data_IF_348398636907
#
_entry.id   IF_348398636907
#
_cell.length_a   1.000
_cell.length_b   1.000
_cell.length_c   1.000
_cell.angle_alpha   90.00
_cell.angle_beta   90.00
_cell.angle_gamma   90.00
#
_symmetry.space_group_name_H-M   'P 1'
#
loop_
_entity.id
_entity.type
_entity.pdbx_description
1 polymer ?
#
# COMPACT_ATOMS: atom_id res chain seq x y z
N UNK A 1 21.77 17.10 -12.10
CA UNK A 1 19.97 16.21 -12.37
C UNK A 1 19.29 17.63 -11.55
N UNK A 2 18.02 17.65 -11.93
CA UNK A 2 17.30 18.24 -10.52
C UNK A 2 17.57 17.08 -9.16
N UNK A 3 17.35 17.17 -7.98
CA UNK A 3 17.41 16.19 -7.00
C UNK A 3 15.42 15.00 -7.15
N UNK A 4 15.87 13.92 -6.72
CA UNK A 4 14.79 13.45 -6.92
C UNK A 4 13.72 14.25 -5.85
N UNK A 5 12.27 13.59 -6.01
CA UNK A 5 11.20 14.33 -5.17
C UNK A 5 10.37 13.30 -5.40
N UNK A 6 9.89 13.01 -3.98
CA UNK A 6 8.76 11.65 -4.52
C UNK A 6 7.82 13.02 -2.92
N UNK A 7 6.31 13.01 -3.85
CA UNK A 7 5.44 13.37 -3.05
C UNK A 7 3.97 12.09 -2.29
N UNK A 8 3.98 12.08 -1.55
CA UNK A 8 3.11 11.32 -1.02
C UNK A 8 1.69 10.87 -1.63
N UNK A 9 1.18 10.12 -2.13
CA UNK A 9 0.09 9.52 -3.07
C UNK A 9 -1.27 9.53 -2.19
N UNK A 10 -0.78 8.43 -1.01
CA UNK A 10 -2.29 8.14 -0.33
C UNK A 10 -2.21 9.33 1.00
N UNK A 11 -3.05 10.31 1.18
CA UNK A 11 -2.69 11.11 2.26
C UNK A 11 -4.08 10.56 3.20
N UNK A 12 -3.71 10.89 4.73
CA UNK A 12 -4.49 10.56 5.85
C UNK A 12 -5.57 11.11 6.44
N UNK A 13 -6.43 10.89 6.27
CA UNK A 13 -8.02 11.96 5.82
C UNK A 13 -7.53 12.12 7.96
N UNK A 14 -7.65 13.15 7.87
CA UNK A 14 -8.16 14.47 9.29
C UNK A 14 -6.42 14.93 9.68
N UNK A 15 -5.67 14.06 8.79
CA UNK A 15 -4.41 14.06 9.42
C UNK A 15 -3.67 14.96 8.19
N UNK A 16 -3.73 14.94 7.03
CA UNK A 16 -2.68 15.70 5.77
C UNK A 16 -3.71 16.29 5.04
N UNK A 17 -4.97 15.49 5.04
CA UNK A 17 -6.28 16.32 4.52
C UNK A 17 -7.42 16.49 4.82
N UNK A 18 -8.59 17.26 4.76
CA UNK A 18 -9.53 17.24 4.88
C UNK A 18 -10.46 16.71 3.97
N UNK A 19 -11.35 15.67 4.32
CA UNK A 19 -12.22 15.35 3.02
C UNK A 19 -13.51 16.31 3.27
N UNK A 20 -14.05 15.96 1.75
CA UNK A 20 -15.08 17.34 1.36
C UNK A 20 -16.50 16.98 2.10
N UNK A 21 -16.48 18.37 2.40
CA UNK A 21 -18.17 18.26 3.66
C UNK A 21 -17.65 18.29 4.99
N UNK A 22 -16.28 17.73 5.14
CA UNK A 22 -16.16 18.44 6.91
C UNK A 22 -14.70 19.03 7.16
N UNK A 23 -14.96 20.54 6.53
CA UNK A 23 -14.23 21.68 6.83
C UNK A 23 -14.44 21.91 7.70
N UNK A 24 -15.91 22.45 7.99
CA UNK A 24 -16.69 22.92 9.25
C UNK A 24 -16.10 22.28 10.40
N UNK A 25 -16.28 20.60 10.41
CA UNK A 25 -15.91 20.03 11.72
C UNK A 25 -14.71 20.36 12.08
N UNK A 26 -13.57 20.52 11.02
CA UNK A 26 -12.29 20.72 11.45
C UNK A 26 -12.08 22.08 12.18
N UNK A 27 -12.65 23.44 11.67
CA UNK A 27 -12.77 24.15 12.00
C UNK A 27 -13.32 24.46 13.48
N UNK A 28 -14.39 23.69 13.80
CA UNK A 28 -14.76 23.66 14.81
C UNK A 28 -13.75 22.77 16.05
N UNK A 29 -12.83 21.87 15.51
CA UNK A 29 -12.28 21.48 16.30
C UNK A 29 -11.04 21.88 16.82
N UNK A 30 -10.88 22.93 16.12
CA UNK A 30 -9.72 23.89 15.83
C UNK A 30 -8.10 23.25 15.55
N UNK A 31 -8.53 22.09 14.99
CA UNK A 31 -7.12 21.01 14.25
C UNK A 31 -6.83 21.80 13.63
N UNK A 32 -4.89 21.75 13.89
CA UNK A 32 -4.45 22.64 12.61
C UNK A 32 -3.90 21.78 11.38
N UNK A 33 -4.54 21.45 10.66
CA UNK A 33 -4.71 20.88 9.40
C UNK A 33 -3.82 21.17 8.27
N UNK A 34 -3.15 21.13 7.36
CA UNK A 34 -2.68 21.34 6.09
C UNK A 34 -3.01 20.53 4.91
N UNK A 35 -3.71 20.85 3.77
CA UNK A 35 -3.93 20.43 2.90
C UNK A 35 -2.66 20.11 2.06
N UNK A 36 -2.44 18.95 2.22
CA UNK A 36 -0.97 18.49 1.44
C UNK A 36 -1.58 18.01 0.12
N UNK A 37 -0.70 18.50 -0.76
CA UNK A 37 -0.50 18.06 -2.36
C UNK A 37 -0.41 16.57 -2.24
N UNK A 38 -1.28 15.60 -3.47
CA UNK A 38 -0.96 14.14 -3.77
C UNK A 38 0.34 14.13 -4.39
N UNK A 39 0.98 13.27 -4.56
CA UNK A 39 1.96 12.69 -5.79
C UNK A 39 1.17 11.89 -7.05
N UNK A 40 1.56 11.96 -7.87
CA UNK A 40 1.03 10.61 -9.20
C UNK A 40 1.39 9.14 -8.86
N UNK A 41 -0.02 8.15 -9.17
CA UNK A 41 0.42 6.96 -8.19
C UNK A 41 1.56 6.03 -8.84
N UNK A 42 2.00 6.44 -10.49
CA UNK A 42 3.11 6.23 -11.03
C UNK A 42 4.09 6.47 -10.73
N UNK A 43 4.57 7.14 -10.07
CA UNK A 43 5.50 7.84 -9.28
C UNK A 43 6.80 7.16 -9.64
N UNK A 44 8.09 7.72 -10.49
CA UNK A 44 9.08 6.95 -10.74
C UNK A 44 10.12 6.42 -9.64
N UNK A 45 10.60 4.89 -10.00
CA UNK A 45 11.57 5.02 -8.83
C UNK A 45 12.84 5.76 -9.13
N UNK A 46 13.67 5.99 -8.24
CA UNK A 46 15.11 6.21 -8.24
C UNK A 46 15.85 5.44 -8.27
N UNK A 47 17.09 6.12 -8.98
CA UNK A 47 18.37 4.85 -9.19
C UNK A 47 19.59 4.78 -8.16
N UNK A 48 19.62 3.78 -7.56
CA UNK A 48 21.06 4.00 -6.74
C UNK A 48 21.61 2.94 -7.17
N UNK A 49 22.73 2.70 -7.19
CA UNK A 49 23.57 1.64 -7.21
C UNK A 49 23.17 0.62 -8.48
N UNK A 50 22.27 0.90 -9.65
CA UNK A 50 21.85 0.18 -10.58
C UNK A 50 20.69 -0.36 -9.81
N UNK A 51 19.92 -0.05 -8.74
CA UNK A 51 18.73 -0.22 -7.95
C UNK A 51 17.68 0.11 -8.23
N UNK A 52 16.49 -0.13 -8.83
CA UNK A 52 15.26 0.95 -8.41
C UNK A 52 14.31 0.55 -7.86
N UNK A 53 14.48 1.91 -7.30
CA UNK A 53 14.09 2.02 -5.33
C UNK A 53 12.83 2.83 -5.39
N UNK A 54 11.64 2.11 -5.14
CA UNK A 54 10.58 2.97 -5.04
C UNK A 54 9.81 3.48 -3.49
N UNK A 55 10.40 4.53 -2.71
CA UNK A 55 9.74 4.98 -2.14
C UNK A 55 8.15 4.94 -2.18
N UNK A 56 7.44 4.68 -0.65
CA UNK A 56 6.22 4.84 -0.34
C UNK A 56 6.47 5.77 1.40
N UNK A 57 5.32 6.56 1.68
CA UNK A 57 5.23 7.02 2.66
C UNK A 57 4.39 6.41 3.52
N UNK A 58 4.97 6.05 5.04
CA UNK A 58 3.71 5.75 6.24
C UNK A 58 3.08 4.45 5.78
N UNK A 59 1.76 4.02 5.95
CA UNK A 59 0.79 3.73 5.56
C UNK A 59 0.33 3.51 4.22
N UNK A 60 1.14 3.97 3.20
CA UNK A 60 0.86 3.77 1.94
C UNK A 60 1.50 2.48 1.43
N UNK A 61 2.02 1.86 2.57
CA UNK A 61 2.07 0.30 2.09
C UNK A 61 0.92 -0.29 2.35
N UNK A 62 -0.09 -0.16 2.86
CA UNK A 62 -1.42 -0.85 3.08
C UNK A 62 -2.16 -0.86 1.99
N UNK A 63 -1.90 -0.02 0.63
CA UNK A 63 -3.00 -0.02 -0.36
C UNK A 63 -1.72 -0.81 -1.79
N UNK A 64 -1.53 -1.78 -1.14
CA UNK A 64 -0.98 -2.90 -2.17
C UNK A 64 -1.27 -2.36 -4.30
N UNK A 65 -2.97 -1.85 -4.08
CA UNK A 65 -2.88 -2.17 -5.63
C UNK A 65 -2.67 -0.54 -6.29
N UNK A 66 -2.25 0.20 -5.26
CA UNK A 66 -1.54 1.41 -5.50
C UNK A 66 -0.47 1.32 -6.11
N UNK A 67 0.44 0.84 -4.86
CA UNK A 67 1.74 0.09 -5.53
C UNK A 67 1.86 -0.73 -6.47
N UNK A 68 0.97 -1.27 -6.99
CA UNK A 68 1.23 -2.42 -8.35
C UNK A 68 1.02 -1.22 -9.48
N UNK A 69 0.49 -0.49 -9.36
CA UNK A 69 1.01 1.16 -10.53
C UNK A 69 1.96 0.96 -10.79
N UNK A 70 2.97 1.13 -10.18
CA UNK A 70 4.43 1.03 -10.46
C UNK A 70 4.75 -0.23 -11.07
N UNK A 71 4.31 -1.16 -11.52
CA UNK A 71 5.05 -2.31 -11.98
C UNK A 71 3.96 -2.67 -13.33
N UNK A 72 3.30 -1.65 -13.96
CA UNK A 72 2.56 -1.44 -15.41
C UNK A 72 3.88 -1.78 -16.45
N UNK A 73 4.52 -0.64 -16.25
CA UNK A 73 5.28 -1.24 -16.93
C UNK A 73 6.84 -2.24 -16.38
N UNK A 74 7.12 -3.50 -16.81
CA UNK A 74 8.08 -4.38 -16.13
C UNK A 74 9.31 -3.53 -15.77
N UNK A 75 10.28 -3.35 -17.48
CA UNK A 75 11.17 -2.44 -17.56
C UNK A 75 11.89 -1.00 -16.39
N UNK A 76 10.89 -0.65 -16.01
CA UNK A 76 10.80 0.73 -15.00
C UNK A 76 10.06 0.05 -13.54
N UNK A 77 9.97 -0.86 -13.16
CA UNK A 77 9.75 -1.95 -12.27
C UNK A 77 10.05 -1.90 -11.03
N UNK A 78 9.72 -1.37 -10.04
CA UNK A 78 10.46 -1.29 -9.01
C UNK A 78 11.75 -2.73 -8.27
N UNK A 79 12.99 -2.60 -8.02
CA UNK A 79 13.30 -3.82 -7.68
C UNK A 79 13.40 -3.83 -5.99
N UNK A 80 13.56 -2.69 -5.53
CA UNK A 80 13.34 -2.23 -3.80
C UNK A 80 12.61 -1.46 -3.29
N UNK A 81 11.77 -1.49 -2.41
CA UNK A 81 11.00 -0.60 -1.82
C UNK A 81 11.16 -0.18 -0.63
N UNK A 82 11.10 1.20 -0.33
CA UNK A 82 12.08 1.94 0.71
C UNK A 82 10.61 2.55 1.76
N UNK A 83 10.16 2.01 2.75
CA UNK A 83 9.35 2.72 3.68
C UNK A 83 9.78 3.53 4.69
N UNK A 84 9.39 4.87 4.40
CA UNK A 84 9.38 6.20 5.73
C UNK A 84 8.47 6.39 6.73
N UNK A 85 8.48 6.06 7.90
CA UNK A 85 7.24 6.71 8.40
C UNK A 85 7.36 6.81 10.01
N UNK A 86 6.38 7.68 10.14
CA UNK A 86 5.95 8.46 11.56
C UNK A 86 4.96 8.06 12.43
N UNK A 87 5.45 6.79 13.02
CA UNK A 87 4.39 5.75 13.46
C UNK A 87 4.14 6.60 15.20
N UNK A 88 5.05 7.47 15.35
CA UNK A 88 4.57 7.79 16.42
C UNK A 88 3.46 7.99 17.19
N UNK A 89 2.29 8.72 16.13
CA UNK A 89 1.24 8.89 16.80
C UNK A 89 -0.01 7.56 17.51
N UNK A 90 0.77 6.84 17.25
CA UNK A 90 0.36 5.61 17.99
C UNK A 90 0.79 4.75 19.19
N UNK A 91 2.07 5.63 19.76
CA UNK A 91 2.91 5.02 21.06
C UNK A 91 3.44 4.00 20.74
N UNK A 92 3.17 3.06 21.98
CA UNK A 92 3.45 1.85 22.46
C UNK A 92 2.44 1.19 22.17
N UNK A 93 1.93 0.67 21.31
CA UNK A 93 0.93 -0.40 21.01
C UNK A 93 1.02 -1.37 19.52
N UNK A 94 0.24 -2.27 19.40
CA UNK A 94 -0.10 -3.69 18.13
C UNK A 94 0.56 -2.33 17.23
N UNK A 95 -0.03 -1.23 17.35
CA UNK A 95 -0.07 -0.89 15.70
C UNK A 95 1.30 -0.76 14.96
N UNK A 96 2.60 -0.55 16.03
CA UNK A 96 3.92 -0.38 15.40
C UNK A 96 4.23 -2.23 14.84
N UNK A 97 3.63 -3.31 15.72
CA UNK A 97 3.53 -4.52 14.75
C UNK A 97 2.70 -4.88 13.51
N UNK A 98 1.85 -4.17 13.70
CA UNK A 98 0.45 -4.72 12.56
C UNK A 98 1.20 -3.74 11.29
N UNK A 99 1.37 -2.31 11.31
CA UNK A 99 2.28 -1.96 9.70
C UNK A 99 3.97 -2.73 9.88
N UNK A 100 4.51 -3.26 10.44
CA UNK A 100 5.09 -4.06 10.06
C UNK A 100 5.04 -5.36 9.01
N UNK A 101 4.01 -5.72 9.91
CA UNK A 101 3.02 -6.73 9.20
C UNK A 101 3.03 -6.75 7.69
N UNK A 102 2.16 -5.31 7.74
CA UNK A 102 2.05 -4.54 6.63
C UNK A 102 3.04 -4.40 5.47
N UNK A 103 4.18 -4.08 5.72
CA UNK A 103 5.42 -4.05 4.98
C UNK A 103 5.61 -5.46 4.46
N UNK A 104 5.78 -6.21 5.67
CA UNK A 104 6.17 -7.61 5.42
C UNK A 104 5.17 -8.58 4.35
N UNK A 105 4.30 -8.24 4.31
CA UNK A 105 3.16 -8.27 2.87
C UNK A 105 3.55 -8.12 1.71
N UNK A 106 3.41 -6.68 2.07
CA UNK A 106 3.74 -6.06 0.48
C UNK A 106 5.44 -6.64 -0.43
N UNK A 107 6.16 -6.34 0.81
CA UNK A 107 7.37 -7.29 0.15
C UNK A 107 7.23 -9.07 -0.01
N UNK A 108 7.04 -9.63 0.06
CA UNK A 108 6.36 -10.96 -0.16
C UNK A 108 5.35 -11.21 -1.55
N UNK A 109 4.21 -10.25 -1.52
CA UNK A 109 3.34 -10.07 -2.61
C UNK A 109 3.82 -9.80 -4.31
N UNK A 110 4.93 -8.74 -3.74
CA UNK A 110 5.55 -8.02 -4.76
C UNK A 110 7.19 -8.80 -5.07
N UNK A 111 7.78 -9.92 -4.43
CA UNK A 111 8.94 -10.29 -3.94
C UNK A 111 9.83 -9.07 -4.15
N UNK A 112 9.58 -8.20 -3.42
CA UNK A 112 10.61 -6.90 -3.21
C UNK A 112 11.38 -6.92 -1.65
N UNK A 113 12.48 -6.65 -1.62
CA UNK A 113 13.01 -6.23 -0.61
C UNK A 113 12.76 -5.08 -0.69
N UNK A 114 11.98 -4.58 1.30
CA UNK A 114 11.83 -3.43 2.05
C UNK A 114 12.93 -2.77 2.74
N UNK A 115 13.62 -1.57 2.41
CA UNK A 115 13.95 -1.16 3.52
C UNK A 115 13.43 -0.04 4.36
N UNK A 116 13.00 -0.06 5.98
CA UNK A 116 12.06 0.54 6.25
C UNK A 116 12.77 1.74 7.45
N UNK A 117 12.55 2.70 7.49
CA UNK A 117 13.03 3.56 8.59
C UNK A 117 11.75 4.33 8.91
N UNK A 118 11.95 4.36 10.27
CA UNK A 118 10.62 4.65 11.59
C UNK A 118 11.35 5.49 12.62
N UNK A 119 10.23 6.60 13.19
CA UNK A 119 11.13 7.55 14.34
C UNK A 119 10.79 7.11 15.62
N UNK A 120 9.93 5.33 15.60
CA UNK A 120 9.44 5.36 17.14
C UNK A 120 9.51 3.63 17.26
N UNK A 121 9.35 2.36 15.62
CA UNK A 121 9.67 1.46 16.18
C UNK A 121 9.43 0.64 14.81
N UNK A 122 9.74 -0.10 14.72
CA UNK A 122 10.26 -1.20 13.54
C UNK A 122 10.86 -0.66 12.53
N UNK A 123 11.75 -0.31 12.61
CA UNK A 123 12.87 0.47 11.89
C UNK A 123 13.43 -1.03 11.28
N UNK A 124 13.15 -1.42 9.91
CA UNK A 124 13.70 -2.61 9.57
C UNK A 124 14.38 -3.13 7.91
N UNK A 125 15.26 -4.24 7.68
CA UNK A 125 15.49 -4.68 6.63
C UNK A 125 14.55 -6.01 6.41
N UNK A 126 13.51 -5.95 4.96
CA UNK A 126 13.01 -6.82 5.12
C UNK A 126 12.97 -7.46 3.96
N UNK A 127 13.58 -8.91 3.46
CA UNK A 127 13.85 -9.39 2.29
C UNK A 127 12.89 -9.67 1.26
N UNK A 128 12.70 -10.28 0.05
CA UNK A 128 11.32 -10.60 -0.61
C UNK A 128 10.59 -11.55 -0.25
N UNK A 129 10.51 -12.42 0.80
CA UNK A 129 10.23 -13.46 1.34
C UNK A 129 8.95 -12.83 2.36
N UNK A 130 9.44 -11.46 2.51
CA UNK A 130 8.33 -10.98 4.31
C UNK A 130 9.29 -11.27 5.27
N UNK A 131 10.51 -11.33 5.53
CA UNK A 131 11.18 -12.01 6.69
C UNK A 131 11.97 -11.19 6.79
N UNK A 132 11.97 -10.44 8.68
CA UNK A 132 12.49 -9.31 8.77
C UNK A 132 14.17 -10.42 9.18
N UNK A 133 15.01 -9.34 7.79
CA UNK A 133 16.35 -9.77 8.29
C UNK A 133 17.60 -9.32 9.69
N UNK A 134 17.00 -7.82 9.89
CA UNK A 134 17.44 -6.99 11.05
C UNK A 134 16.41 -5.85 11.25
N UNK A 135 16.46 -6.10 12.60
CA UNK A 135 15.40 -4.74 12.71
C UNK A 135 16.52 -3.71 14.31
N UNK A 136 15.94 -2.96 14.47
CA UNK A 136 16.34 -1.84 15.59
C UNK A 136 15.37 -1.97 17.09
N UNK A 137 15.59 -2.12 18.07
CA UNK A 137 14.82 -2.07 18.88
C UNK A 137 13.48 -0.88 18.99
N UNK A 138 12.36 -1.01 19.35
CA UNK A 138 11.86 -0.08 19.14
C UNK A 138 12.21 1.36 20.22
N UNK A 139 11.68 2.71 19.97
CA UNK A 139 12.24 3.13 20.43
C UNK A 139 13.42 4.05 21.13
N UNK A 140 14.66 3.23 20.00
CA UNK A 140 15.94 3.69 20.24
C UNK A 140 16.22 4.41 19.37
N UNK A 141 17.45 5.65 18.78
CA UNK A 141 17.77 6.03 18.27
C UNK A 141 18.97 5.37 17.42
N UNK A 142 19.25 4.87 16.27
CA UNK A 142 20.11 4.42 15.63
C UNK A 142 20.14 4.28 14.44
N UNK A 143 21.41 3.36 14.01
CA UNK A 143 21.65 3.25 12.01
C UNK A 143 21.72 1.75 11.84
N UNK A 144 20.66 1.43 10.87
CA UNK A 144 20.45 0.01 10.84
C UNK A 144 21.54 0.05 9.04
N UNK A 145 22.39 -0.96 9.49
CA UNK A 145 23.52 -1.08 8.32
C UNK A 145 23.07 -2.53 7.87
N UNK A 146 23.10 -2.80 6.43
CA UNK A 146 22.78 -4.09 5.64
C UNK A 146 22.74 -4.21 4.54
N UNK A 147 22.74 -5.49 3.51
CA UNK A 147 22.78 -5.45 2.31
C UNK A 147 21.75 -5.99 1.80
N UNK A 148 20.72 -5.51 1.20
CA UNK A 148 20.09 -6.37 0.25
C UNK A 148 19.98 -6.01 -1.11
N UNK A 149 19.26 -7.42 -1.84
CA UNK A 149 18.94 -7.77 -3.17
C UNK A 149 18.46 -7.44 -4.20
N UNK A 150 18.34 -6.51 -5.13
CA UNK A 150 17.13 -5.98 -5.35
C UNK A 150 16.44 -7.11 -6.55
N UNK A 151 15.54 -7.45 -6.85
CA UNK A 151 14.87 -8.39 -7.90
C UNK A 151 14.07 -7.42 -8.70
N UNK A 152 13.97 -8.36 -10.05
CA UNK A 152 13.33 -8.25 -11.00
C UNK A 152 12.21 -8.87 -11.71
N UNK A 153 11.36 -9.03 -12.35
CA UNK A 153 10.37 -9.41 -12.57
C UNK A 153 8.84 -9.01 -11.91
N UNK A 154 7.97 -10.07 -12.23
CA UNK A 154 6.31 -10.25 -11.99
C UNK A 154 5.88 -10.81 -11.91
N UNK A 155 5.42 -10.79 -10.25
CA UNK A 155 4.48 -11.83 -9.40
C UNK A 155 3.25 -12.34 -10.22
N UNK A 156 2.86 -13.14 -9.88
CA UNK A 156 0.89 -13.18 -10.45
C UNK A 156 0.41 -11.60 -9.92
N UNK A 157 0.06 -11.47 -8.37
CA UNK A 157 -0.28 -10.39 -7.64
C UNK A 157 -0.06 -8.86 -8.12
N UNK A 158 1.01 -8.57 -8.58
CA UNK A 158 1.92 -7.90 -9.43
C UNK A 158 1.26 -7.27 -10.54
N UNK A 159 0.82 -8.56 -11.80
CA UNK A 159 0.91 -7.83 -12.74
C UNK A 159 -0.80 -8.29 -12.58
N UNK A 160 -1.94 -8.67 -12.12
CA UNK A 160 -3.13 -8.58 -11.59
C UNK A 160 -3.52 -7.31 -11.07
N UNK A 161 -3.06 -6.99 -10.54
CA UNK A 161 -3.11 -5.89 -9.59
C UNK A 161 -3.18 -4.51 -10.45
N UNK A 162 -1.73 -4.47 -11.15
CA UNK A 162 -1.74 -3.08 -12.03
C UNK A 162 -2.53 -3.45 -13.23
N UNK A 163 -2.98 -4.09 -13.48
CA UNK A 163 -4.01 -4.29 -14.64
C UNK A 163 -5.60 -4.49 -14.60
N UNK A 164 -5.85 -4.96 -13.29
CA UNK A 164 -7.35 -5.27 -13.08
C UNK A 164 -8.17 -4.94 -11.96
N UNK A 165 -6.67 -4.47 -11.20
CA UNK A 165 -7.30 -4.82 -9.64
C UNK A 165 -8.86 -5.38 -9.17
N UNK A 166 -9.45 -4.74 -8.44
CA UNK A 166 -11.11 -5.56 -7.98
C UNK A 166 -11.64 -5.47 -9.37
N UNK A 167 -11.73 -5.00 -10.52
CA UNK A 167 -12.97 -4.61 -11.08
C UNK A 167 -13.83 -5.91 -11.53
N UNK A 168 -12.80 -6.96 -11.99
CA UNK A 168 -13.41 -8.97 -12.46
C UNK A 168 -14.54 -9.43 -11.66
N UNK A 169 -13.69 -8.81 -10.39
CA UNK A 169 -14.42 -9.81 -9.07
C UNK A 169 -15.66 -9.00 -8.64
N UNK A 170 -16.30 -7.68 -8.79
CA UNK A 170 -17.32 -6.91 -8.99
C UNK A 170 -17.82 -6.93 -10.03
N UNK A 171 -17.58 -7.49 -11.00
CA UNK A 171 -18.24 -7.77 -12.50
C UNK A 171 -18.90 -9.33 -11.92
N UNK A 172 -17.64 -10.54 -11.72
CA UNK A 172 -18.56 -11.54 -11.29
C UNK A 172 -19.58 -11.59 -10.17
N UNK A 173 -19.54 -10.89 -9.11
CA UNK A 173 -19.96 -10.63 -7.68
C UNK A 173 -21.58 -10.24 -8.35
N UNK A 174 -21.64 -8.91 -9.33
CA UNK A 174 -23.04 -8.67 -9.82
C UNK A 174 -23.43 -9.95 -10.63
N UNK A 175 -22.73 -10.36 -11.56
CA UNK A 175 -23.30 -11.38 -12.65
C UNK A 175 -24.39 -12.43 -11.51
N UNK A 176 -23.31 -12.69 -10.43
CA UNK A 176 -24.14 -13.95 -9.51
C UNK A 176 -25.07 -13.44 -8.98
N UNK A 177 -24.74 -12.27 -8.13
CA UNK A 177 -26.26 -11.81 -7.54
C UNK A 177 -27.39 -11.27 -8.83
N UNK A 178 -26.78 -10.95 -9.70
CA UNK A 178 -28.18 -10.51 -10.89
C UNK A 178 -28.90 -12.35 -11.12
N UNK A 179 -28.14 -13.49 -11.18
CA UNK A 179 -28.86 -14.64 -11.87
C UNK A 179 -29.66 -15.32 -10.35
N UNK A 180 -29.09 -14.71 -9.50
CA UNK A 180 -29.56 -15.37 -8.02
C UNK A 180 -30.86 -14.90 -7.91
N UNK A 181 -30.76 -12.94 -7.95
CA UNK A 181 -32.18 -12.54 -7.70
C UNK A 181 -32.92 -12.65 -9.17
N UNK A 182 -32.49 -13.06 -10.26
CA UNK A 182 -33.51 -13.93 -11.58
C UNK A 182 -34.23 -14.90 -11.47
N UNK A 183 -33.22 -16.06 -10.30
CA UNK A 183 -33.40 -17.46 -10.18
C UNK A 183 -35.06 -17.13 -9.00
N UNK A 184 -35.09 -16.26 -8.28
CA UNK A 184 -35.97 -16.01 -7.24
C UNK A 184 -37.15 -15.49 -8.09
N UNK A 185 -37.16 -14.86 -8.81
CA UNK A 185 -38.34 -14.57 -9.70
C UNK A 185 -38.93 -15.41 -10.35
N UNK A 186 -38.39 -16.15 -10.56
CA UNK A 186 -38.71 -17.22 -11.73
C UNK A 186 -40.25 -17.54 -11.18
N UNK A 187 -41.62 -17.53 -11.58
CA UNK A 187 -42.70 -17.93 -11.72
C UNK A 187 -42.95 -19.79 -11.28
N UNK A 188 -43.50 -20.02 -10.05
CA UNK A 188 -43.49 -21.70 -9.41
C UNK A 188 -44.08 -21.80 -10.36
N UNK A 189 -43.54 -23.10 -12.09
CA UNK A 189 -44.40 -23.80 -12.95
C UNK A 189 -46.03 -24.23 -11.77
N UNK A 190 -46.88 -23.97 -12.07
CA UNK A 190 -47.94 -24.41 -11.56
C UNK A 190 -48.15 -26.02 -12.06
N UNK A 191 -47.43 -27.06 -11.39
CA UNK A 191 -48.31 -28.49 -11.76
C UNK A 191 -49.18 -28.43 -12.01
N UNK A 192 -49.66 -28.85 -13.03
CA UNK A 192 -51.44 -28.88 -13.48
C UNK A 192 -51.62 -30.19 -12.97
N UNK A 193 -52.57 -30.38 -12.19
CA UNK A 193 -53.30 -31.80 -11.60
C UNK A 193 -53.97 -32.26 -12.90
N UNK A 194 -53.37 -33.80 -12.87
CA UNK A 194 -54.20 -34.61 -13.66
C UNK A 194 -55.30 -35.59 -13.01
#
# INVERSE_FOLDING_TARGET
>A
MPPYRYDKVHLVPFGEFIPTGFRWFTELMNIPLGDFARGPLNAPSFVVAGQRVAPNICYEDLFGAELAQRFIDPALAPTIFANVSNIGWFGDTIAVDQHLNISRMRSLEFQRPMLRATNTGATAIIDHQGRVQAMLPPFTQGVLDGTVQGRDGLTPFAWWSARFGLWPWLVLAGLVGGASLSARRAPASRGVPR
#
